data_IF_193272236388
#
_entry.id   IF_193272236388
#
_cell.length_a   1.000
_cell.length_b   1.000
_cell.length_c   1.000
_cell.angle_alpha   90.00
_cell.angle_beta   90.00
_cell.angle_gamma   90.00
#
_symmetry.space_group_name_H-M   'P 1'
#
loop_
_entity.id
_entity.type
_entity.pdbx_description
1 polymer ?
#
# COMPACT_ATOMS: atom_id res chain seq x y z
N UNK A 1 22.09 -56.29 22.63
CA UNK A 1 22.60 -54.89 22.31
C UNK A 1 23.58 -54.78 23.56
N UNK A 2 24.71 -54.97 23.05
CA UNK A 2 25.74 -54.77 24.03
C UNK A 2 25.78 -53.71 25.23
N UNK A 3 26.09 -53.59 26.25
CA UNK A 3 26.31 -52.13 27.49
C UNK A 3 27.49 -51.52 25.96
N UNK A 4 26.97 -50.61 26.19
CA UNK A 4 28.10 -49.33 24.96
C UNK A 4 29.43 -49.22 26.03
N UNK A 5 29.58 -49.66 27.17
CA UNK A 5 30.39 -48.74 27.77
C UNK A 5 31.04 -49.89 28.57
N UNK A 6 30.86 -50.97 28.06
CA UNK A 6 31.79 -52.30 28.75
C UNK A 6 32.97 -51.93 28.19
N UNK A 7 33.96 -51.79 27.29
CA UNK A 7 34.96 -51.10 26.46
C UNK A 7 35.56 -50.25 27.92
N UNK A 8 34.98 -48.90 27.63
CA UNK A 8 35.60 -47.76 28.36
C UNK A 8 35.27 -48.07 30.29
N UNK A 9 34.66 -48.75 30.46
CA UNK A 9 35.01 -49.00 31.85
C UNK A 9 36.06 -49.93 32.27
N UNK A 10 36.08 -50.97 31.42
CA UNK A 10 37.46 -51.78 31.57
C UNK A 10 38.62 -51.66 31.29
N UNK A 11 38.35 -50.30 30.05
CA UNK A 11 40.05 -49.55 30.05
C UNK A 11 40.35 -48.35 30.83
N UNK A 12 39.18 -47.72 31.80
CA UNK A 12 39.63 -47.12 32.73
C UNK A 12 40.14 -48.19 34.09
N UNK A 13 39.38 -48.79 34.18
CA UNK A 13 39.59 -49.63 35.40
C UNK A 13 40.79 -50.24 34.74
N UNK A 14 41.50 -50.77 33.83
CA UNK A 14 42.83 -50.93 33.69
C UNK A 14 44.28 -50.79 33.57
N UNK A 15 43.68 -49.29 33.04
CA UNK A 15 44.43 -47.99 32.71
C UNK A 15 45.03 -47.12 34.51
N UNK A 16 43.88 -46.92 35.00
CA UNK A 16 44.35 -47.40 36.51
C UNK A 16 44.69 -48.23 37.12
N UNK A 17 44.82 -49.16 37.10
CA UNK A 17 45.88 -50.32 37.55
C UNK A 17 47.48 -49.76 37.34
N UNK A 18 47.65 -49.63 35.93
CA UNK A 18 48.83 -49.40 35.35
C UNK A 18 49.20 -48.32 35.92
N UNK A 19 48.41 -47.29 36.09
CA UNK A 19 49.08 -45.96 36.40
C UNK A 19 49.50 -45.74 37.67
N UNK A 20 48.99 -46.99 38.73
CA UNK A 20 48.96 -47.26 40.30
C UNK A 20 50.32 -47.55 40.01
N UNK A 21 50.71 -49.20 39.20
CA UNK A 21 51.68 -49.81 39.19
C UNK A 21 53.08 -49.03 38.92
N UNK A 22 52.76 -48.13 37.73
CA UNK A 22 53.93 -47.42 36.94
C UNK A 22 54.34 -46.55 38.65
N UNK A 23 53.32 -46.11 39.17
CA UNK A 23 53.58 -45.23 40.55
C UNK A 23 54.49 -45.81 41.60
N UNK A 24 54.65 -47.21 41.67
CA UNK A 24 55.34 -47.94 42.65
C UNK A 24 56.48 -48.27 42.08
N UNK A 25 56.95 -47.76 41.00
CA UNK A 25 58.23 -47.38 40.12
C UNK A 25 58.45 -48.98 39.40
N UNK A 26 57.74 -49.92 39.59
CA UNK A 26 57.65 -50.86 38.70
C UNK A 26 57.64 -50.86 36.85
N UNK A 27 58.59 -51.69 36.09
CA UNK A 27 58.40 -51.54 34.38
C UNK A 27 57.29 -52.23 34.12
N UNK A 28 56.81 -51.00 33.22
CA UNK A 28 55.92 -51.40 32.57
C UNK A 28 55.79 -52.25 31.11
N UNK A 29 55.26 -53.81 30.88
CA UNK A 29 55.30 -54.25 29.95
C UNK A 29 54.25 -53.71 28.07
N UNK A 30 54.88 -53.62 27.14
CA UNK A 30 54.41 -53.03 26.08
C UNK A 30 53.04 -53.55 25.65
N UNK A 31 52.11 -54.48 26.31
CA UNK A 31 50.99 -54.45 26.54
C UNK A 31 50.09 -53.30 27.44
N UNK A 32 50.62 -53.06 28.37
CA UNK A 32 50.51 -52.06 29.17
C UNK A 32 50.28 -50.74 29.26
N UNK A 33 51.55 -50.47 28.02
CA UNK A 33 51.57 -49.07 27.31
C UNK A 33 50.92 -49.06 26.05
N UNK A 34 50.63 -50.36 25.39
CA UNK A 34 49.13 -50.40 24.53
C UNK A 34 47.71 -49.62 24.85
N UNK A 35 47.89 -50.13 26.32
CA UNK A 35 46.37 -50.01 26.98
C UNK A 35 46.37 -48.39 27.57
N UNK A 36 47.20 -47.76 27.57
CA UNK A 36 47.77 -46.44 27.98
C UNK A 36 47.24 -45.60 26.80
N UNK A 37 47.80 -45.51 25.39
CA UNK A 37 47.97 -45.32 24.83
C UNK A 37 46.24 -44.95 23.85
N UNK A 38 46.19 -46.70 24.36
CA UNK A 38 44.33 -46.97 23.61
C UNK A 38 43.77 -45.81 24.75
N UNK A 39 43.57 -45.75 26.06
CA UNK A 39 43.08 -44.62 27.19
C UNK A 39 43.44 -43.21 26.36
N UNK A 40 44.18 -42.75 25.99
CA UNK A 40 44.53 -41.65 25.53
C UNK A 40 44.22 -41.37 24.41
N UNK A 41 44.05 -41.94 23.63
CA UNK A 41 43.40 -41.91 22.34
C UNK A 41 41.65 -41.79 22.68
N UNK A 42 40.97 -42.41 23.20
CA UNK A 42 39.89 -42.79 23.49
C UNK A 42 39.48 -41.32 23.96
N UNK A 43 40.30 -41.45 25.36
CA UNK A 43 39.86 -39.22 25.93
C UNK A 43 40.21 -38.68 24.96
N UNK A 44 40.95 -38.23 24.24
CA UNK A 44 40.91 -37.45 23.00
C UNK A 44 40.05 -37.58 22.02
N UNK A 45 39.18 -38.56 21.54
CA UNK A 45 37.88 -38.56 21.08
C UNK A 45 37.23 -38.29 21.74
N UNK A 46 36.76 -38.66 22.95
CA UNK A 46 35.62 -37.98 23.60
C UNK A 46 35.73 -36.48 23.98
N UNK A 47 36.61 -36.07 24.08
CA UNK A 47 36.92 -34.09 24.11
C UNK A 47 36.84 -34.04 22.80
N UNK A 48 36.78 -34.61 21.34
CA UNK A 48 36.50 -33.56 20.40
C UNK A 48 35.11 -33.98 19.96
N UNK A 49 34.41 -35.07 20.30
CA UNK A 49 33.17 -35.21 20.21
C UNK A 49 32.35 -34.31 20.93
N UNK A 50 32.68 -33.83 22.53
CA UNK A 50 31.88 -32.93 23.16
C UNK A 50 31.90 -31.49 22.94
N UNK A 51 33.33 -30.86 22.16
CA UNK A 51 33.59 -29.72 22.23
C UNK A 51 32.95 -29.84 20.53
N UNK A 52 33.14 -30.36 19.48
CA UNK A 52 32.07 -30.52 18.41
C UNK A 52 30.55 -30.21 18.85
N UNK A 53 29.83 -30.97 19.52
CA UNK A 53 29.11 -31.19 19.88
C UNK A 53 28.40 -29.54 20.62
N UNK A 54 29.41 -29.40 21.42
CA UNK A 54 28.87 -27.60 22.13
C UNK A 54 28.97 -26.98 21.09
N UNK A 55 30.09 -26.89 20.10
CA UNK A 55 29.65 -25.79 18.51
C UNK A 55 28.33 -26.05 17.43
N UNK A 56 27.92 -27.14 17.91
CA UNK A 56 27.06 -27.18 17.02
C UNK A 56 25.73 -26.68 17.47
N UNK A 57 25.77 -26.76 18.84
CA UNK A 57 24.73 -26.66 19.90
C UNK A 57 24.61 -24.70 19.69
N UNK A 58 26.06 -24.13 20.10
CA UNK A 58 26.16 -22.55 19.87
C UNK A 58 25.98 -22.57 18.90
N UNK A 59 26.08 -23.05 17.60
CA UNK A 59 25.56 -22.46 16.10
C UNK A 59 24.25 -22.61 15.70
N UNK A 60 23.57 -23.40 16.35
CA UNK A 60 22.13 -23.51 16.27
C UNK A 60 21.58 -22.71 17.09
N UNK A 61 21.67 -22.43 18.16
CA UNK A 61 20.97 -20.73 19.10
C UNK A 61 21.70 -19.69 18.36
N UNK A 62 22.34 -19.65 17.90
CA UNK A 62 23.20 -18.17 17.24
C UNK A 62 22.02 -17.99 16.04
N UNK A 63 21.76 -19.26 15.28
CA UNK A 63 20.82 -19.40 14.02
C UNK A 63 19.47 -19.18 14.74
N UNK A 64 19.06 -19.67 15.71
CA UNK A 64 17.58 -19.02 16.06
C UNK A 64 17.37 -18.47 16.51
N UNK A 65 18.46 -17.38 16.91
CA UNK A 65 18.70 -16.10 17.93
C UNK A 65 18.46 -15.33 16.46
N UNK A 66 19.18 -15.38 15.69
CA UNK A 66 18.92 -14.39 13.84
C UNK A 66 17.98 -14.62 13.22
N UNK A 67 17.04 -16.15 12.83
CA UNK A 67 15.79 -16.04 12.60
C UNK A 67 14.75 -15.43 13.42
N UNK A 68 14.83 -15.12 15.23
CA UNK A 68 14.19 -14.63 15.55
C UNK A 68 14.06 -13.26 15.71
N UNK A 69 15.38 -12.04 15.12
CA UNK A 69 15.76 -11.38 15.33
C UNK A 69 15.12 -10.64 13.74
N UNK A 70 15.36 -11.23 12.96
CA UNK A 70 14.99 -11.26 11.32
C UNK A 70 13.43 -10.89 11.33
N UNK A 71 12.78 -12.44 12.05
CA UNK A 71 11.49 -12.45 11.80
C UNK A 71 10.20 -11.23 12.94
N UNK A 72 11.32 -10.87 13.81
CA UNK A 72 10.55 -9.18 14.45
C UNK A 72 11.02 -8.13 13.83
N UNK A 73 12.42 -7.65 12.85
CA UNK A 73 12.33 -6.83 12.19
C UNK A 73 11.32 -6.89 11.04
N UNK A 74 11.41 -7.81 10.13
CA UNK A 74 10.14 -7.95 8.78
C UNK A 74 8.65 -7.31 9.91
N UNK A 75 8.20 -8.13 10.43
CA UNK A 75 6.97 -7.72 11.35
C UNK A 75 7.13 -6.52 11.64
N UNK A 76 7.98 -5.80 11.92
CA UNK A 76 8.43 -4.42 12.36
C UNK A 76 8.05 -3.26 10.97
N UNK A 77 8.79 -4.11 10.14
CA UNK A 77 8.72 -2.87 8.86
C UNK A 77 7.21 -3.24 7.87
N UNK A 78 6.58 -4.59 7.89
CA UNK A 78 5.49 -4.68 7.59
C UNK A 78 4.00 -3.56 8.41
N UNK A 79 4.70 -3.42 9.52
CA UNK A 79 3.55 -2.77 10.48
C UNK A 79 3.76 -1.50 9.88
N UNK A 80 4.63 -0.89 9.97
CA UNK A 80 5.52 0.41 9.32
C UNK A 80 4.74 0.75 7.72
N UNK A 81 4.77 -0.10 6.88
CA UNK A 81 4.48 -0.49 5.78
C UNK A 81 2.76 -0.24 5.54
N UNK A 82 2.50 -0.88 6.35
CA UNK A 82 0.60 -0.67 6.33
C UNK A 82 0.36 0.17 7.09
N UNK A 83 0.70 1.10 8.01
CA UNK A 83 0.43 2.20 8.71
C UNK A 83 0.59 3.48 7.42
N UNK A 84 1.75 3.42 6.74
CA UNK A 84 2.05 4.35 6.08
C UNK A 84 1.28 4.56 4.79
N UNK A 85 0.82 3.03 4.15
CA UNK A 85 0.20 2.69 3.53
C UNK A 85 -1.71 3.05 4.02
N UNK A 86 -2.20 3.08 4.88
CA UNK A 86 -3.15 3.56 5.12
C UNK A 86 -3.52 5.16 5.36
N UNK A 87 -2.30 5.73 5.69
CA UNK A 87 -2.21 7.01 5.80
C UNK A 87 -2.60 8.01 4.51
N UNK A 88 -1.72 6.89 3.49
CA UNK A 88 -1.90 7.28 2.04
C UNK A 88 -3.46 7.62 1.79
N UNK A 89 -4.07 6.35 2.10
CA UNK A 89 -5.34 6.05 1.53
C UNK A 89 -6.56 7.15 2.46
N UNK A 90 -5.90 7.42 3.41
CA UNK A 90 -6.87 8.16 4.06
C UNK A 90 -6.49 9.81 3.35
N UNK A 91 -5.49 10.19 2.91
CA UNK A 91 -5.53 11.09 2.24
C UNK A 91 -6.02 11.35 0.98
N UNK A 92 -5.56 10.04 0.13
CA UNK A 92 -6.90 10.01 -1.41
C UNK A 92 -8.37 10.41 -1.15
N UNK A 93 -9.12 9.51 0.02
CA UNK A 93 -10.23 9.92 0.40
C UNK A 93 -10.78 11.20 0.77
N UNK A 94 -9.57 12.03 1.17
CA UNK A 94 -10.06 13.43 1.39
C UNK A 94 -9.81 14.06 0.14
N UNK A 95 -8.61 13.70 -0.71
CA UNK A 95 -8.96 14.40 -1.90
C UNK A 95 -9.88 14.26 -2.44
N UNK A 96 -10.96 12.71 -2.77
CA UNK A 96 -12.18 12.42 -3.35
C UNK A 96 -13.28 12.95 -2.38
N UNK A 97 -13.00 13.40 -1.56
CA UNK A 97 -14.48 14.47 -0.63
C UNK A 97 -14.16 15.59 -1.29
N UNK A 98 -13.01 16.62 -1.62
CA UNK A 98 -12.50 17.34 -1.86
C UNK A 98 -13.37 18.10 -3.62
N UNK A 99 -12.88 16.70 -4.26
CA UNK A 99 -14.01 16.53 -5.79
C UNK A 99 -15.07 16.93 -5.93
N UNK A 100 -15.57 15.95 -4.54
CA UNK A 100 -17.04 15.49 -4.96
C UNK A 100 -18.08 17.34 -4.30
N UNK A 101 -16.68 17.84 -3.47
CA UNK A 101 -17.97 19.29 -3.30
C UNK A 101 -17.38 20.15 -4.33
N UNK A 102 -16.20 20.09 -5.08
CA UNK A 102 -16.57 20.60 -6.69
C UNK A 102 -17.17 20.40 -7.46
N UNK A 103 -17.43 19.29 -7.37
CA UNK A 103 -18.91 19.02 -8.29
C UNK A 103 -20.19 19.54 -7.93
N UNK A 104 -20.17 19.26 -6.77
CA UNK A 104 -21.61 19.79 -6.20
C UNK A 104 -21.51 21.31 -6.30
N UNK A 105 -20.73 22.19 -6.02
CA UNK A 105 -20.04 23.39 -6.90
C UNK A 105 -20.48 23.98 -8.12
N UNK A 106 -20.22 22.98 -8.97
CA UNK A 106 -20.57 22.94 -10.96
C UNK A 106 -21.69 23.00 -10.75
N UNK A 107 -22.51 22.02 -10.63
CA UNK A 107 -23.92 21.52 -10.71
C UNK A 107 -24.63 22.95 -10.41
N UNK A 108 -24.33 23.77 -9.13
CA UNK A 108 -25.45 24.89 -8.59
C UNK A 108 -24.91 25.52 -9.69
N UNK A 109 -23.72 25.57 -9.82
CA UNK A 109 -23.76 26.88 -11.38
C UNK A 109 -24.55 26.32 -12.83
N UNK A 110 -23.80 25.26 -13.22
CA UNK A 110 -25.23 25.29 -14.23
C UNK A 110 -26.52 25.08 -13.84
N UNK A 111 -27.21 24.81 -12.90
CA UNK A 111 -28.94 25.23 -12.24
C UNK A 111 -28.91 26.39 -12.21
N UNK A 112 -27.91 27.32 -11.75
CA UNK A 112 -28.05 28.99 -11.94
C UNK A 112 -28.15 29.47 -13.50
N UNK A 113 -27.18 29.09 -14.31
CA UNK A 113 -27.09 29.16 -15.48
C UNK A 113 -28.59 28.86 -15.96
N UNK A 114 -28.94 27.82 -16.20
CA UNK A 114 -29.99 27.73 -16.35
C UNK A 114 -31.52 28.18 -16.27
N UNK A 115 -31.43 28.99 -15.01
CA UNK A 115 -32.60 29.84 -14.42
C UNK A 115 -32.12 31.48 -15.29
N UNK A 116 -30.61 31.64 -15.50
CA UNK A 116 -30.70 32.71 -16.34
C UNK A 116 -30.92 32.42 -17.27
N UNK A 117 -30.94 31.46 -18.24
CA UNK A 117 -31.30 31.34 -20.18
C UNK A 117 -32.55 31.28 -19.97
N UNK A 118 -33.31 30.73 -19.14
CA UNK A 118 -34.92 31.12 -18.74
C UNK A 118 -34.97 32.33 -19.18
N UNK A 119 -34.85 33.20 -18.30
CA UNK A 119 -35.26 34.54 -17.87
C UNK A 119 -35.01 35.30 -19.02
N UNK A 120 -33.51 34.94 -19.67
CA UNK A 120 -33.40 35.67 -21.31
C UNK A 120 -34.10 35.05 -22.06
N UNK A 121 -34.51 34.02 -22.09
CA UNK A 121 -35.40 33.26 -23.44
C UNK A 121 -37.30 33.78 -23.35
N UNK A 122 -37.77 34.60 -21.92
CA UNK A 122 -38.95 34.92 -21.19
C UNK A 122 -38.97 36.52 -22.13
N UNK A 123 -37.75 37.19 -21.72
CA UNK A 123 -37.31 38.52 -21.80
C UNK A 123 -37.35 38.51 -23.79
N UNK A 124 -37.02 37.64 -24.16
CA UNK A 124 -36.99 37.69 -25.74
C UNK A 124 -38.46 37.33 -26.61
N UNK A 125 -39.00 36.43 -25.84
CA UNK A 125 -40.53 36.15 -26.00
C UNK A 125 -41.25 37.58 -26.28
N UNK A 126 -40.78 38.27 -24.91
CA UNK A 126 -41.58 39.34 -24.92
C UNK A 126 -40.93 40.67 -25.48
N UNK A 127 -39.93 41.14 -25.96
CA UNK A 127 -39.34 41.54 -27.17
C UNK A 127 -40.05 41.07 -28.34
N UNK A 128 -40.09 40.21 -28.49
CA UNK A 128 -40.65 39.54 -29.97
C UNK A 128 -42.23 40.15 -29.96
N UNK A 129 -42.96 40.04 -29.02
CA UNK A 129 -44.17 40.25 -28.36
C UNK A 129 -44.72 41.76 -28.80
N UNK A 130 -43.48 42.52 -28.13
CA UNK A 130 -43.53 43.84 -28.18
C UNK A 130 -43.46 44.39 -29.86
N UNK A 131 -42.56 44.25 -30.67
CA UNK A 131 -42.17 44.07 -32.19
C UNK A 131 -42.91 43.60 -33.04
N UNK A 132 -44.01 42.63 -32.97
CA UNK A 132 -45.12 42.26 -33.59
C UNK A 132 -46.09 43.40 -33.35
N UNK A 133 -46.10 44.20 -32.00
CA UNK A 133 -47.33 44.89 -31.58
C UNK A 133 -47.11 46.02 -32.72
N UNK A 134 -45.43 46.81 -32.93
CA UNK A 134 -45.37 47.68 -33.05
C UNK A 134 -45.05 47.67 -34.75
N UNK A 135 -45.19 46.36 -35.58
CA UNK A 135 -45.27 45.83 -36.72
C UNK A 135 -46.97 46.22 -37.10
N UNK A 136 -47.68 45.96 -36.66
CA UNK A 136 -49.28 45.74 -36.96
C UNK A 136 -49.63 47.37 -36.36
N UNK A 137 -49.13 47.87 -35.45
CA UNK A 137 -49.20 49.46 -35.88
C UNK A 137 -48.76 50.09 -36.96
N UNK A 138 -47.43 49.74 -37.38
CA UNK A 138 -47.39 50.42 -38.51
C UNK A 138 -48.06 49.86 -39.94
N UNK A 139 -48.11 49.10 -39.74
CA UNK A 139 -49.12 48.43 -41.17
C UNK A 139 -50.38 48.83 -40.67
N UNK A 140 -51.22 49.53 -39.93
CA UNK A 140 -52.14 50.11 -39.62
C UNK A 140 -52.06 51.37 -40.41
N UNK A 141 -50.72 52.11 -39.73
CA UNK A 141 -50.14 53.51 -40.40
C UNK A 141 -50.69 53.54 -41.67
N UNK A 142 -49.32 52.61 -42.54
CA UNK A 142 -49.34 52.36 -43.68
C UNK A 142 -50.83 52.29 -44.75
N UNK A 143 -51.76 51.60 -43.99
CA UNK A 143 -52.98 51.20 -45.18
C UNK A 143 -54.15 52.66 -44.74
N UNK A 144 -53.73 53.74 -43.38
CA UNK A 144 -54.24 54.82 -43.31
C UNK A 144 -53.62 56.33 -44.27
N UNK A 145 -52.53 55.94 -43.99
CA UNK A 145 -51.99 57.08 -45.17
C UNK A 145 -52.02 56.95 -46.75
N UNK A 146 -52.09 55.49 -46.83
CA UNK A 146 -51.94 55.24 -48.63
C UNK A 146 -53.96 56.06 -48.90
N UNK A 147 -54.45 55.61 -47.99
CA UNK A 147 -55.83 55.45 -48.41
C UNK A 147 -56.01 57.33 -48.14
N UNK A 148 -55.57 58.11 -47.36
CA UNK A 148 -55.59 59.73 -47.32
C UNK A 148 -55.01 60.23 -48.21
N UNK A 149 -53.83 59.70 -48.79
CA UNK A 149 -52.48 60.14 -50.10
C UNK A 149 -53.64 59.77 -51.44
N UNK A 150 -54.61 58.48 -51.59
CA UNK A 150 -55.38 58.01 -52.51
C UNK A 150 -56.62 59.24 -52.76
N UNK A 151 -57.31 59.48 -51.46
CA UNK A 151 -57.88 60.49 -51.21
C UNK A 151 -58.06 61.99 -51.57
N UNK A 152 -56.99 62.23 -51.57
CA UNK A 152 -56.23 63.43 -51.53
C UNK A 152 -56.21 63.67 -53.35
N UNK A 153 -55.59 62.78 -53.90
CA UNK A 153 -55.36 62.78 -55.37
C UNK A 153 -56.61 62.74 -56.42
N UNK A 154 -57.78 61.86 -55.77
CA UNK A 154 -59.17 61.80 -56.01
C UNK A 154 -59.87 63.23 -56.43
N UNK A 155 -59.42 63.59 -54.38
CA UNK A 155 -60.07 65.20 -54.55
C UNK A 155 -59.33 66.05 -55.42
N UNK A 156 -58.17 66.29 -55.94
CA UNK A 156 -57.67 67.29 -56.30
C UNK A 156 -58.15 66.65 -58.02
N UNK A 157 -58.20 65.94 -58.50
CA UNK A 157 -58.96 65.05 -60.21
C UNK A 157 -59.97 65.58 -60.11
N UNK A 158 -60.82 65.62 -59.12
CA UNK A 158 -62.67 65.86 -59.40
C UNK A 158 -62.57 67.45 -59.07
N UNK A 159 -61.91 68.01 -58.49
CA UNK A 159 -62.52 69.40 -58.12
C UNK A 159 -61.15 70.30 -59.42
N UNK A 160 -60.57 69.61 -60.28
CA UNK A 160 -59.87 70.20 -60.88
C UNK A 160 -59.95 70.22 -63.08
N UNK A 161 -61.65 69.34 -62.97
CA UNK A 161 -62.35 69.34 -63.76
C UNK A 161 -63.87 70.12 -63.58
#
# INVERSE_FOLDING_TARGET
MFDNDIFEKWLDSKSGDIVEKMGQGEQLRTEEMMVLVLKAQSNHFHHLDRDLRGEMIALREDLQAEMKTLRSDFQSEMRTLREDMNRRFESVDKRFESVDKRFESVDKRFEDMNKRFEDTNKRFDDVNRHFEQLMRRIDRFMFWSLGITAAAVVFVINYLK
#
